data_IF_742709721070
#
_entry.id   IF_742709721070
#
_cell.length_a   1.000
_cell.length_b   1.000
_cell.length_c   1.000
_cell.angle_alpha   90.00
_cell.angle_beta   90.00
_cell.angle_gamma   90.00
#
_symmetry.space_group_name_H-M   'P 1'
#
loop_
_entity.id
_entity.type
_entity.pdbx_description
1 polymer ?
#
# COMPACT_ATOMS: atom_id res chain seq x y z
N UNK A 1 -9.88 -22.68 100.96
CA UNK A 1 -11.19 -22.06 100.06
C UNK A 1 -10.84 -20.89 99.85
N UNK A 2 -11.68 -20.12 98.99
CA UNK A 2 -11.31 -19.86 97.87
C UNK A 2 -10.68 -18.15 97.96
N UNK A 3 -9.97 -17.45 97.43
CA UNK A 3 -10.20 -17.38 95.61
C UNK A 3 -9.21 -16.01 95.41
N UNK A 4 -8.35 -15.83 94.45
CA UNK A 4 -8.89 -15.51 93.10
C UNK A 4 -9.34 -13.84 92.61
N UNK A 5 -8.92 -13.53 92.39
CA UNK A 5 -8.11 -13.04 91.07
C UNK A 5 -7.61 -11.67 90.93
N UNK A 6 -7.01 -10.78 89.81
CA UNK A 6 -5.45 -10.12 89.65
C UNK A 6 -5.96 -8.44 88.99
N UNK A 7 -5.01 -7.72 89.08
CA UNK A 7 -4.73 -6.31 88.38
C UNK A 7 -3.57 -6.17 87.72
N UNK A 8 -3.93 -5.50 86.65
CA UNK A 8 -2.96 -5.22 85.78
C UNK A 8 -1.82 -5.41 85.28
N UNK A 9 -1.27 -5.98 83.62
CA UNK A 9 -0.54 -5.94 82.93
C UNK A 9 -0.31 -4.57 82.28
N UNK A 10 0.65 -4.16 82.59
CA UNK A 10 0.68 -2.46 81.33
C UNK A 10 2.25 -2.72 80.95
N UNK A 11 2.43 -2.84 79.65
CA UNK A 11 3.34 -2.85 78.97
C UNK A 11 3.48 -2.57 77.65
N UNK A 12 3.21 -1.18 77.03
CA UNK A 12 4.53 -0.20 76.41
C UNK A 12 5.73 -1.16 75.41
N UNK A 13 5.15 -0.54 74.17
CA UNK A 13 6.25 -0.02 73.20
C UNK A 13 7.13 -1.03 72.59
N UNK A 14 6.87 -1.86 71.75
CA UNK A 14 7.55 -2.13 70.81
C UNK A 14 7.67 -1.57 69.48
N UNK A 15 8.96 -1.32 69.45
CA UNK A 15 9.13 0.12 68.27
C UNK A 15 9.99 -1.05 67.06
N UNK A 16 10.05 -0.54 65.53
CA UNK A 16 10.72 -1.17 64.74
C UNK A 16 10.75 -2.00 63.90
N UNK A 17 10.54 -2.72 62.64
CA UNK A 17 11.16 -1.97 61.33
C UNK A 17 10.78 -2.64 59.90
N UNK A 18 10.57 -1.78 58.96
CA UNK A 18 10.83 -2.06 57.60
C UNK A 18 10.04 -3.74 57.11
N UNK A 19 9.04 -3.36 56.28
CA UNK A 19 9.20 -4.01 54.44
C UNK A 19 8.19 -3.41 54.10
N UNK A 20 8.73 -2.83 52.90
CA UNK A 20 8.06 -2.31 51.72
C UNK A 20 7.22 -3.59 50.97
N UNK A 21 6.12 -2.83 51.02
CA UNK A 21 4.66 -3.82 49.84
C UNK A 21 4.76 -2.64 48.56
N UNK A 22 5.16 -2.08 48.05
CA UNK A 22 4.81 -1.63 47.13
C UNK A 22 3.96 -2.04 46.14
N UNK A 23 2.65 -2.07 46.49
CA UNK A 23 1.50 -2.49 45.84
C UNK A 23 1.84 -1.97 44.53
N UNK A 24 2.81 -1.63 43.10
CA UNK A 24 2.51 -1.25 42.21
C UNK A 24 1.23 -2.40 41.23
N UNK A 25 0.18 -1.28 40.89
CA UNK A 25 -0.97 -2.04 39.61
C UNK A 25 -0.19 -1.73 39.11
N UNK A 26 0.27 -3.03 38.57
CA UNK A 26 0.05 -3.54 37.01
C UNK A 26 0.57 -2.53 36.17
N UNK A 27 1.94 -2.21 34.98
CA UNK A 27 1.91 -1.28 34.14
C UNK A 27 1.12 -1.62 32.81
N UNK A 28 -0.25 -1.19 33.11
CA UNK A 28 -0.66 -1.33 31.64
C UNK A 28 -0.06 -0.78 30.57
N UNK A 29 1.41 -1.35 30.01
CA UNK A 29 1.49 -0.87 29.37
C UNK A 29 0.65 -0.57 27.82
N UNK A 30 1.08 0.74 27.75
CA UNK A 30 0.35 1.29 26.52
C UNK A 30 0.02 0.07 25.28
N UNK A 31 -0.71 -1.06 25.02
CA UNK A 31 -0.88 -1.79 23.84
C UNK A 31 -0.48 -0.53 22.43
N UNK A 32 -0.01 0.23 22.26
CA UNK A 32 0.68 0.38 20.98
C UNK A 32 0.60 -0.73 20.10
N UNK A 33 -0.92 -0.79 19.96
CA UNK A 33 -0.54 -1.68 18.66
C UNK A 33 -0.12 -0.80 17.50
N UNK A 34 1.63 -1.69 17.07
CA UNK A 34 2.48 -0.69 16.42
C UNK A 34 1.50 -0.69 15.10
N UNK A 35 1.15 0.59 14.69
CA UNK A 35 0.18 0.76 13.23
C UNK A 35 0.93 0.74 12.45
N UNK A 36 2.24 0.80 12.52
CA UNK A 36 3.04 0.48 11.32
C UNK A 36 3.78 -0.66 10.55
N UNK A 37 3.92 -1.59 9.55
CA UNK A 37 4.84 -2.49 9.72
C UNK A 37 5.45 -2.88 8.36
N UNK A 38 6.63 -2.91 8.76
CA UNK A 38 7.71 -3.17 7.37
C UNK A 38 7.96 -4.24 7.04
N UNK A 39 7.96 -5.35 5.85
CA UNK A 39 8.17 -6.34 5.48
C UNK A 39 9.21 -6.06 4.80
N UNK A 40 10.61 -6.76 5.44
CA UNK A 40 12.03 -6.65 5.06
C UNK A 40 11.98 -8.10 5.07
N UNK A 41 13.03 -8.28 3.56
CA UNK A 41 13.11 -9.18 3.17
C UNK A 41 14.76 -8.99 3.17
N UNK A 42 15.53 -10.11 3.48
CA UNK A 42 16.65 -10.26 4.11
C UNK A 42 17.86 -9.65 2.68
N UNK A 43 19.17 -9.79 2.89
CA UNK A 43 19.95 -8.96 1.87
C UNK A 43 19.95 -10.26 0.75
N UNK A 44 19.95 -9.43 -0.50
CA UNK A 44 20.11 -10.12 -1.61
C UNK A 44 19.01 -10.37 -2.63
N UNK A 45 17.56 -10.10 -2.30
CA UNK A 45 16.26 -11.31 -3.35
C UNK A 45 15.23 -9.90 -3.71
N UNK A 46 15.14 -9.98 -5.04
CA UNK A 46 13.53 -9.97 -5.51
C UNK A 46 12.82 -10.82 -5.00
N UNK A 47 12.51 -10.88 -3.40
CA UNK A 47 11.83 -11.51 -2.62
C UNK A 47 10.09 -10.97 -2.59
N UNK A 48 9.02 -12.21 -2.83
CA UNK A 48 7.62 -12.04 -3.13
C UNK A 48 7.03 -12.88 -1.56
N UNK A 49 6.26 -11.74 -0.99
CA UNK A 49 5.55 -12.37 0.00
C UNK A 49 4.36 -12.79 -0.54
N UNK A 50 3.71 -14.25 -0.08
CA UNK A 50 2.86 -15.10 -0.68
C UNK A 50 2.36 -15.53 0.74
N UNK A 51 0.86 -15.77 0.24
CA UNK A 51 -0.08 -15.03 0.58
C UNK A 51 0.53 -13.66 1.28
N UNK A 52 0.01 -12.47 0.07
CA UNK A 52 0.30 -10.97 0.62
C UNK A 52 -0.64 -10.83 1.90
N UNK A 53 -1.74 -11.51 1.90
CA UNK A 53 -2.66 -11.13 3.32
C UNK A 53 -3.42 -9.67 2.96
N UNK A 54 -3.10 -9.31 1.86
CA UNK A 54 -3.33 -7.74 1.57
C UNK A 54 -5.09 -8.27 0.44
N UNK A 55 -5.68 -6.90 0.93
CA UNK A 55 -7.01 -6.92 0.30
C UNK A 55 -7.37 -5.57 -0.68
N UNK A 56 -8.14 -5.14 -1.49
CA UNK A 56 -8.34 -3.79 -1.80
C UNK A 56 -9.86 -4.43 -2.48
N UNK A 57 -10.96 -3.04 -2.70
CA UNK A 57 -11.92 -3.51 -3.44
C UNK A 57 -11.45 -3.24 -4.60
N UNK A 58 -11.43 -4.19 -5.45
CA UNK A 58 -11.10 -4.28 -6.91
C UNK A 58 -12.11 -4.70 -7.67
N UNK A 59 -12.25 -4.80 -9.10
CA UNK A 59 -13.07 -5.32 -10.38
C UNK A 59 -13.39 -6.67 -10.13
N UNK A 60 -13.77 -7.35 -10.52
CA UNK A 60 -13.95 -8.88 -10.38
C UNK A 60 -12.79 -9.92 -11.43
N UNK A 61 -12.25 -10.58 -10.68
CA UNK A 61 -11.22 -11.25 -11.25
C UNK A 61 -9.51 -10.74 -11.05
N UNK A 62 -9.58 -9.31 -10.38
CA UNK A 62 -8.33 -9.14 -9.55
C UNK A 62 -8.05 -9.47 -8.07
N UNK A 63 -6.59 -9.77 -8.12
CA UNK A 63 -6.36 -10.34 -6.59
C UNK A 63 -4.79 -9.71 -6.52
N UNK A 64 -4.85 -9.35 -5.12
CA UNK A 64 -3.30 -8.93 -4.43
C UNK A 64 -2.30 -10.28 -4.68
N UNK A 65 -1.51 -10.29 -5.77
CA UNK A 65 -0.88 -11.63 -5.13
C UNK A 65 0.82 -11.87 -4.78
N UNK A 66 1.38 -10.92 -4.43
CA UNK A 66 2.39 -10.94 -3.48
C UNK A 66 2.53 -9.64 -3.17
N UNK A 67 3.41 -9.22 -2.04
CA UNK A 67 4.24 -7.71 -1.50
C UNK A 67 5.24 -8.19 -2.10
N UNK A 68 6.78 -7.42 -2.68
CA UNK A 68 7.31 -7.17 -2.50
C UNK A 68 8.55 -6.21 -2.09
N UNK A 69 9.46 -6.75 -2.06
CA UNK A 69 11.09 -5.49 -1.29
C UNK A 69 10.57 -4.96 0.24
N UNK A 70 10.96 -4.14 0.37
CA UNK A 70 10.76 -3.13 1.54
C UNK A 70 9.72 -2.51 1.48
N UNK A 71 8.38 -2.99 1.32
CA UNK A 71 6.92 -2.49 1.72
C UNK A 71 6.97 -2.19 2.68
N UNK A 72 6.81 -0.83 3.44
CA UNK A 72 5.57 -0.28 4.87
C UNK A 72 4.13 -0.44 4.56
N UNK A 73 3.63 -0.78 5.49
CA UNK A 73 1.89 -0.82 5.50
C UNK A 73 1.66 -0.23 6.74
N UNK A 74 1.06 1.24 6.86
CA UNK A 74 0.39 1.62 8.05
C UNK A 74 -1.17 1.59 7.68
N UNK A 75 -1.89 1.42 8.93
CA UNK A 75 -3.21 1.27 9.08
C UNK A 75 -4.06 2.68 9.55
N UNK A 76 -2.56 3.31 9.98
CA UNK A 76 -2.96 5.08 10.53
C UNK A 76 -1.62 5.92 10.18
N UNK A 77 -2.10 7.30 9.42
CA UNK A 77 -0.89 8.03 9.13
C UNK A 77 -0.40 7.49 7.79
N UNK A 78 0.80 8.39 7.29
CA UNK A 78 1.46 7.42 6.04
C UNK A 78 2.48 6.67 5.88
N UNK A 79 2.63 5.80 5.43
CA UNK A 79 3.23 4.41 5.50
C UNK A 79 5.00 5.21 4.72
N UNK A 80 5.20 5.69 4.42
CA UNK A 80 5.92 6.36 3.77
C UNK A 80 7.14 7.22 4.70
N UNK A 81 6.96 7.74 6.02
CA UNK A 81 6.71 8.90 7.19
C UNK A 81 7.04 7.84 8.10
N UNK A 82 6.52 6.72 8.84
CA UNK A 82 5.87 6.43 9.30
C UNK A 82 7.45 5.40 9.64
N UNK A 83 8.13 5.29 11.50
CA UNK A 83 8.38 4.18 11.82
C UNK A 83 7.80 2.84 11.72
N UNK A 84 8.37 1.89 10.72
CA UNK A 84 7.37 0.98 10.97
C UNK A 84 8.12 -0.42 11.34
N UNK A 85 7.75 -1.53 11.83
CA UNK A 85 8.54 -2.22 12.67
C UNK A 85 8.21 -3.37 11.81
N UNK A 86 9.98 -4.40 11.67
CA UNK A 86 10.04 -5.46 10.73
C UNK A 86 9.18 -6.13 11.14
N UNK A 87 9.14 -6.93 9.83
CA UNK A 87 7.82 -8.46 9.98
C UNK A 87 8.34 -8.92 9.53
N UNK A 88 8.51 -10.21 9.39
CA UNK A 88 8.69 -11.28 8.19
C UNK A 88 7.25 -11.94 7.24
N UNK A 89 6.10 -11.99 7.99
CA UNK A 89 5.12 -11.84 7.27
C UNK A 89 3.82 -11.04 8.20
N UNK A 90 2.48 -10.46 6.96
CA UNK A 90 1.84 -9.57 7.69
C UNK A 90 1.04 -11.04 9.22
N UNK A 91 0.37 -10.21 9.87
CA UNK A 91 0.34 -10.94 11.04
C UNK A 91 -1.74 -11.34 10.73
N UNK A 92 -2.03 -10.55 9.76
CA UNK A 92 -3.49 -10.66 9.63
C UNK A 92 -3.86 -10.00 8.60
N UNK A 93 -5.38 -10.73 7.72
CA UNK A 93 -5.34 -9.60 7.00
C UNK A 93 -5.43 -7.97 7.14
N UNK A 94 -4.73 -7.16 5.97
CA UNK A 94 -5.05 -5.57 5.75
C UNK A 94 -5.73 -5.38 4.64
N UNK A 95 -6.62 -4.13 4.65
CA UNK A 95 -7.11 -3.72 3.29
C UNK A 95 -6.47 -2.63 3.19
N UNK A 96 -5.76 -2.77 1.90
CA UNK A 96 -5.13 -1.22 1.71
C UNK A 96 -6.32 -0.36 0.78
N UNK A 97 -7.60 -0.32 1.00
CA UNK A 97 -8.81 0.46 1.29
C UNK A 97 -8.83 1.50 2.15
N UNK A 98 -7.91 0.59 3.59
CA UNK A 98 -8.12 1.56 4.77
C UNK A 98 -6.58 1.67 5.63
N UNK A 99 -5.87 1.24 4.27
CA UNK A 99 -4.54 1.03 5.21
C UNK A 99 -3.33 2.19 3.61
N UNK A 100 -2.35 2.98 4.29
CA UNK A 100 -1.47 3.28 3.88
C UNK A 100 -0.14 2.23 3.23
N UNK A 101 0.08 2.08 2.31
CA UNK A 101 1.23 1.62 1.78
C UNK A 101 2.25 2.42 0.73
N UNK A 102 3.35 2.15 1.11
CA UNK A 102 4.91 2.31 1.14
C UNK A 102 5.46 1.45 0.15
N UNK A 103 5.93 1.18 -1.10
CA UNK A 103 6.83 -0.29 -1.75
C UNK A 103 5.96 -0.89 -2.69
N UNK A 104 6.06 -1.96 -3.10
CA UNK A 104 5.80 -2.94 -4.30
C UNK A 104 4.44 -3.92 -3.88
N UNK A 105 3.12 -4.33 -4.80
CA UNK A 105 3.04 -5.19 -4.76
C UNK A 105 2.39 -5.68 -5.63
N UNK A 106 2.08 -7.24 -6.32
CA UNK A 106 1.70 -7.52 -7.86
C UNK A 106 0.20 -7.75 -7.91
N UNK A 107 -0.58 -8.04 -8.80
CA UNK A 107 -1.82 -7.77 -8.87
C UNK A 107 -2.24 -8.38 -9.67
N UNK A 108 -3.02 -9.79 -10.04
CA UNK A 108 -3.53 -10.56 -10.71
C UNK A 108 -4.62 -10.38 -11.44
N UNK A 109 -5.08 -9.38 -12.94
CA UNK A 109 -6.14 -9.10 -12.96
C UNK A 109 -6.22 -8.87 -14.49
N UNK A 110 -7.27 -9.01 -15.33
CA UNK A 110 -7.81 -8.48 -16.47
C UNK A 110 -8.51 -6.88 -16.24
N UNK A 111 -7.49 -5.97 -16.56
CA UNK A 111 -8.89 -4.61 -17.34
C UNK A 111 -9.47 -4.79 -18.48
N UNK A 112 -10.30 -4.97 -18.93
CA UNK A 112 -10.41 -4.26 -20.46
C UNK A 112 -11.66 -2.75 -20.66
N UNK A 113 -10.94 -2.17 -21.01
CA UNK A 113 -11.26 -0.54 -20.71
C UNK A 113 -11.55 0.53 -22.29
N UNK A 114 -12.48 1.51 -22.09
CA UNK A 114 -11.81 2.43 -22.71
C UNK A 114 -11.35 3.07 -21.63
N UNK A 115 -10.72 4.30 -22.76
CA UNK A 115 -9.52 5.34 -22.03
C UNK A 115 -9.14 6.24 -23.10
N UNK A 116 -8.20 6.95 -21.92
CA UNK A 116 -6.95 7.88 -23.09
C UNK A 116 -6.05 7.34 -23.39
N UNK A 117 -5.07 7.32 -24.21
CA UNK A 117 -3.93 6.93 -24.20
C UNK A 117 -3.12 8.21 -24.16
N UNK A 118 -2.09 8.74 -23.86
CA UNK A 118 -1.42 9.65 -23.85
C UNK A 118 0.28 9.60 -24.06
N UNK A 119 1.26 9.91 -24.76
CA UNK A 119 1.98 10.27 -24.55
C UNK A 119 2.59 11.31 -24.05
N UNK A 120 3.55 11.22 -23.31
CA UNK A 120 4.22 12.11 -22.65
C UNK A 120 5.99 12.01 -21.90
N UNK A 121 6.54 12.27 -22.63
CA UNK A 121 7.68 11.23 -21.99
C UNK A 121 8.42 12.20 -21.10
N UNK A 122 8.72 11.52 -19.74
CA UNK A 122 9.02 11.92 -18.47
C UNK A 122 10.26 10.92 -18.35
N UNK A 123 11.19 10.98 -16.99
CA UNK A 123 11.75 9.99 -16.43
C UNK A 123 11.19 8.76 -15.66
N UNK A 124 9.97 8.92 -15.83
CA UNK A 124 9.44 7.38 -14.94
C UNK A 124 8.19 6.49 -16.33
N UNK A 125 8.78 7.00 -17.81
CA UNK A 125 7.83 6.42 -18.64
C UNK A 125 7.34 7.79 -19.70
N UNK A 126 6.97 7.24 -21.13
CA UNK A 126 6.90 7.65 -21.57
C UNK A 126 5.10 7.71 -22.50
N UNK A 127 4.80 6.37 -22.12
CA UNK A 127 2.98 6.51 -22.85
C UNK A 127 2.24 5.85 -21.79
N UNK A 128 1.04 6.25 -21.74
CA UNK A 128 0.20 5.95 -20.22
C UNK A 128 -1.33 5.63 -20.29
N UNK A 129 -1.94 4.78 -20.30
CA UNK A 129 -3.00 4.81 -20.23
C UNK A 129 -4.41 5.24 -19.15
N UNK A 130 -5.04 5.97 -19.32
CA UNK A 130 -6.18 6.72 -18.10
C UNK A 130 -7.33 6.19 -18.64
N UNK A 131 -7.73 5.01 -17.81
CA UNK A 131 -9.19 4.56 -18.37
C UNK A 131 -10.22 5.83 -17.84
N UNK A 132 -11.45 5.07 -18.69
CA UNK A 132 -12.71 6.10 -18.19
C UNK A 132 -13.07 5.34 -16.95
N UNK A 133 -13.89 6.67 -16.60
CA UNK A 133 -14.80 6.38 -14.81
C UNK A 133 -15.36 5.59 -14.66
N UNK A 134 -15.99 4.85 -15.80
CA UNK A 134 -16.97 3.60 -15.40
C UNK A 134 -15.86 2.65 -14.95
N UNK A 135 -15.05 2.77 -15.29
CA UNK A 135 -13.59 1.38 -14.85
C UNK A 135 -13.37 1.28 -13.45
N UNK A 136 -14.08 2.20 -12.97
CA UNK A 136 -13.73 2.32 -11.73
C UNK A 136 -14.98 2.52 -10.50
N UNK A 137 -16.62 2.57 -10.89
CA UNK A 137 -17.37 1.60 -10.24
C UNK A 137 -17.52 0.68 -9.49
N UNK A 138 -17.39 0.86 -7.96
CA UNK A 138 -17.80 -0.12 -7.27
C UNK A 138 -16.28 -0.51 -6.49
N UNK A 139 -15.31 -0.17 -7.19
CA UNK A 139 -13.82 -0.08 -6.65
C UNK A 139 -13.55 0.48 -5.25
N UNK A 140 -12.84 0.25 -4.78
CA UNK A 140 -12.34 0.93 -3.78
C UNK A 140 -11.14 2.03 -3.90
N UNK A 141 -10.50 3.17 -2.29
CA UNK A 141 -10.09 3.68 -2.80
C UNK A 141 -8.57 3.81 -3.33
N UNK A 142 -7.46 2.25 -3.13
CA UNK A 142 -6.95 1.71 -3.66
C UNK A 142 -6.21 1.72 -4.72
N UNK A 143 -7.75 1.18 -5.68
CA UNK A 143 -7.48 0.51 -7.11
C UNK A 143 -8.19 1.95 -7.83
N UNK A 144 -9.00 3.35 -7.27
CA UNK A 144 -8.76 4.24 -7.96
C UNK A 144 -7.59 5.45 -8.10
N UNK A 145 -6.92 5.05 -6.54
CA UNK A 145 -6.10 5.95 -6.78
C UNK A 145 -4.52 5.56 -7.69
N UNK A 146 -4.02 4.42 -8.28
CA UNK A 146 -3.06 3.74 -8.69
C UNK A 146 -3.55 3.31 -9.44
N UNK A 147 -5.16 2.84 -10.49
CA UNK A 147 -5.37 2.55 -11.59
C UNK A 147 -5.86 3.57 -12.65
N UNK A 148 -5.87 5.35 -11.99
CA UNK A 148 -6.62 6.23 -12.53
C UNK A 148 -5.17 6.37 -13.79
N UNK A 149 -4.17 5.97 -13.88
CA UNK A 149 -2.80 5.99 -14.99
C UNK A 149 -2.20 5.00 -14.65
N UNK A 150 -2.09 4.30 -16.03
CA UNK A 150 -1.03 3.20 -16.15
C UNK A 150 -0.47 3.18 -17.21
N UNK A 151 0.99 3.28 -16.55
CA UNK A 151 2.19 3.43 -17.47
C UNK A 151 2.65 2.05 -18.24
N UNK A 152 2.53 1.89 -19.66
CA UNK A 152 2.50 0.92 -20.27
C UNK A 152 4.05 0.45 -21.30
N UNK A 153 5.45 0.95 -20.37
CA UNK A 153 6.54 0.89 -20.79
C UNK A 153 6.95 -0.16 -20.35
N UNK A 154 6.83 -1.26 -19.36
CA UNK A 154 6.85 -2.33 -18.98
C UNK A 154 6.62 -3.52 -19.64
N UNK A 155 5.40 -2.95 -20.35
CA UNK A 155 4.24 -4.47 -21.04
C UNK A 155 5.52 -5.32 -21.76
N UNK A 156 5.04 -6.48 -21.69
CA UNK A 156 5.36 -7.36 -22.85
C UNK A 156 4.56 -8.16 -23.72
N UNK A 157 4.60 -7.84 -24.65
CA UNK A 157 6.19 -6.98 -26.02
C UNK A 157 5.56 -5.89 -25.42
N UNK A 158 6.51 -4.90 -25.99
CA UNK A 158 6.59 -3.41 -25.95
C UNK A 158 5.08 -2.52 -26.61
N UNK A 159 4.34 -1.97 -26.16
CA UNK A 159 3.26 -0.85 -26.94
C UNK A 159 4.25 -0.11 -27.79
N UNK A 160 3.42 -0.01 -28.80
CA UNK A 160 4.45 0.79 -29.96
C UNK A 160 3.22 1.84 -30.45
N UNK A 161 2.97 2.57 -30.75
CA UNK A 161 1.63 3.53 -31.01
C UNK A 161 2.58 5.00 -32.03
N UNK A 162 1.69 4.83 -33.19
CA UNK A 162 2.72 5.94 -34.52
C UNK A 162 1.45 6.58 -34.71
N UNK A 163 1.46 8.54 -33.94
CA UNK A 163 0.86 9.02 -34.07
C UNK A 163 0.40 9.39 -35.51
N UNK A 164 -0.49 10.32 -35.68
CA UNK A 164 -0.52 11.08 -37.18
C UNK A 164 1.02 12.11 -37.32
N UNK A 165 1.43 12.50 -38.27
CA UNK A 165 2.59 12.92 -38.58
C UNK A 165 2.56 14.12 -38.20
N UNK A 166 1.32 14.85 -38.58
CA UNK A 166 1.28 16.07 -37.40
C UNK A 166 1.86 16.45 -36.05
N UNK A 167 1.67 14.89 -35.61
CA UNK A 167 2.45 14.94 -34.03
C UNK A 167 3.41 13.84 -33.80
N UNK A 168 4.58 13.74 -35.00
CA UNK A 168 5.03 12.83 -35.09
C UNK A 168 6.30 13.80 -33.93
N UNK A 169 6.53 14.46 -33.90
CA UNK A 169 7.40 15.45 -33.63
C UNK A 169 7.05 16.07 -32.23
N UNK A 170 5.84 16.12 -31.64
CA UNK A 170 5.05 16.40 -30.80
C UNK A 170 5.48 15.85 -29.03
N UNK A 171 5.95 16.30 -28.46
CA UNK A 171 6.24 16.31 -27.05
C UNK A 171 5.36 15.72 -25.92
N UNK A 172 4.00 16.17 -26.54
CA UNK A 172 2.76 15.62 -25.93
C UNK A 172 1.63 15.25 -27.09
N UNK A 173 1.01 14.16 -27.38
CA UNK A 173 -0.42 13.88 -27.84
C UNK A 173 -0.83 12.88 -26.79
N UNK A 174 -2.78 12.84 -27.55
CA UNK A 174 -3.28 11.86 -26.24
C UNK A 174 -4.04 11.72 -27.64
N UNK A 175 -4.70 10.21 -27.42
CA UNK A 175 -6.09 9.86 -28.67
C UNK A 175 -6.85 9.14 -27.83
N UNK A 176 -8.21 8.64 -28.33
CA UNK A 176 -8.93 8.19 -27.33
C UNK A 176 -8.74 6.80 -27.61
N UNK A 177 -8.67 5.98 -26.89
CA UNK A 177 -8.48 4.57 -27.28
C UNK A 177 -9.28 3.52 -26.32
N UNK A 178 -8.98 1.92 -26.79
CA UNK A 178 -9.63 0.75 -25.94
C UNK A 178 -8.28 -0.09 -25.42
N UNK A 179 -7.83 -0.49 -24.52
CA UNK A 179 -7.38 -1.00 -23.77
C UNK A 179 -7.92 -2.48 -23.25
N UNK A 180 -6.93 -3.31 -23.34
CA UNK A 180 -6.78 -4.77 -22.56
C UNK A 180 -5.47 -4.74 -22.02
N UNK A 181 -5.33 -4.92 -21.04
CA UNK A 181 -4.06 -4.42 -19.68
C UNK A 181 -4.51 -6.11 -19.07
N UNK A 182 -3.22 -6.54 -18.69
CA UNK A 182 -3.36 -7.71 -17.34
C UNK A 182 -1.79 -7.62 -16.51
N UNK A 183 -2.72 -8.29 -15.46
CA UNK A 183 -1.42 -8.24 -14.23
C UNK A 183 0.01 -7.67 -14.27
N UNK A 184 -0.44 -6.54 -13.04
CA UNK A 184 -0.16 -5.35 -13.20
C UNK A 184 0.76 -5.48 -11.80
N UNK A 185 2.35 -4.84 -11.52
CA UNK A 185 3.02 -4.28 -11.21
C UNK A 185 2.84 -2.99 -10.42
N UNK A 186 2.27 -2.72 -9.22
CA UNK A 186 2.42 -1.47 -8.91
C UNK A 186 2.95 -1.11 -7.60
N UNK A 187 3.81 0.05 -8.00
CA UNK A 187 5.14 1.15 -7.33
C UNK A 187 4.57 1.82 -6.43
N UNK A 188 4.32 2.05 -5.07
CA UNK A 188 3.43 3.44 -4.67
C UNK A 188 4.65 3.53 -4.09
N UNK A 189 5.45 5.05 -4.20
CA UNK A 189 6.06 5.74 -3.44
C UNK A 189 6.11 7.19 -3.71
N UNK A 190 7.18 7.86 -3.57
CA UNK A 190 7.25 9.48 -4.20
C UNK A 190 7.88 9.81 -5.09
N UNK A 191 8.93 8.77 -6.14
CA UNK A 191 9.55 8.86 -6.86
C UNK A 191 8.85 8.87 -8.27
N UNK A 192 9.80 9.26 -9.49
CA UNK A 192 9.05 9.44 -10.71
C UNK A 192 8.59 7.91 -11.02
N UNK A 193 9.41 7.00 -10.76
CA UNK A 193 8.83 5.36 -10.94
C UNK A 193 7.79 5.04 -10.23
N UNK A 194 7.21 5.59 -9.54
CA UNK A 194 6.18 5.01 -8.97
C UNK A 194 4.70 4.93 -9.72
N UNK A 195 3.46 4.07 -9.88
CA UNK A 195 2.62 3.58 -10.99
C UNK A 195 2.34 2.52 -10.84
N UNK A 196 1.65 2.00 -12.14
CA UNK A 196 0.77 1.32 -12.10
C UNK A 196 1.41 0.46 -13.44
N UNK A 197 1.56 -0.69 -13.60
CA UNK A 197 2.83 -0.89 -14.78
C UNK A 197 2.31 -2.57 -15.21
N UNK A 198 1.10 -2.66 -16.25
CA UNK A 198 1.28 -3.77 -16.48
C UNK A 198 2.20 -4.92 -17.10
N UNK A 199 1.72 -6.25 -17.05
CA UNK A 199 2.74 -6.94 -17.35
C UNK A 199 2.62 -7.10 -19.17
N UNK A 200 1.03 -7.35 -19.45
CA UNK A 200 0.88 -7.26 -20.56
C UNK A 200 -0.11 -6.39 -21.49
N UNK A 201 0.22 -5.52 -22.05
CA UNK A 201 -1.02 -4.71 -22.94
C UNK A 201 -0.87 -4.68 -24.29
N UNK A 202 -2.62 -4.44 -24.90
CA UNK A 202 -2.57 -4.39 -26.10
C UNK A 202 -3.39 -3.35 -26.28
N UNK A 203 -3.30 -2.05 -27.04
CA UNK A 203 -4.29 -1.30 -27.28
C UNK A 203 -5.26 -2.38 -28.89
N UNK A 204 -6.12 -2.20 -28.58
CA UNK A 204 -7.39 -2.60 -29.34
C UNK A 204 -7.91 -1.97 -30.26
N UNK A 205 -8.09 -0.05 -30.33
CA UNK A 205 -8.68 0.58 -30.80
C UNK A 205 -8.32 2.14 -30.81
N UNK A 206 -7.49 2.88 -31.29
CA UNK A 206 -7.28 4.08 -31.07
C UNK A 206 -7.71 5.42 -31.94
N UNK A 207 -7.85 6.15 -31.55
CA UNK A 207 -8.64 7.07 -32.78
C UNK A 207 -8.93 8.83 -32.02
N UNK A 208 -8.79 9.64 -32.54
CA UNK A 208 -9.48 11.18 -32.80
C UNK A 208 -8.04 11.87 -31.53
N UNK A 209 -6.94 11.63 -32.35
CA UNK A 209 -5.27 12.22 -31.64
C UNK A 209 -4.72 14.12 -31.77
N UNK A 210 -4.65 14.26 -31.21
CA UNK A 210 -4.73 15.91 -30.18
C UNK A 210 -3.42 15.98 -29.83
N UNK A 211 -3.03 17.22 -29.97
CA UNK A 211 -1.76 17.75 -29.20
C UNK A 211 -2.50 17.75 -27.66
N UNK A 212 -1.26 17.79 -26.37
CA UNK A 212 -1.58 18.42 -25.48
C UNK A 212 -0.43 19.31 -24.71
N UNK A 213 -1.05 20.01 -23.54
CA UNK A 213 0.22 20.66 -22.52
C UNK A 213 0.85 19.34 -21.96
N UNK A 214 1.97 19.38 -21.87
CA UNK A 214 2.54 18.69 -20.76
C UNK A 214 2.18 18.96 -19.07
N UNK A 215 1.85 17.56 -18.13
CA UNK A 215 1.50 18.17 -17.07
C UNK A 215 -0.10 18.05 -16.51
N UNK A 216 -0.80 18.39 -18.13
CA UNK A 216 -2.35 18.54 -18.30
C UNK A 216 -3.43 17.11 -17.47
N UNK A 217 -4.69 17.70 -17.41
CA UNK A 217 -5.32 16.63 -16.82
C UNK A 217 -5.56 14.97 -18.08
#
# INVERSE_FOLDING_TARGET
MPGAQPIAARALRGALQFAMAALLPVLAGPASAQDCLRLDCGPGEECSIRPARLTARMPGGFAITSIRGHSAIATRGDAGSAVCQPVQQLPQTLSLDQASLYGSVQIAGRLQAPGTLRFEPHDGGALEFRPARAAFHGTGPFFRAHFGRIKLDAAQPPVAITPPRRLAQADCWQAQATAELSDFSVLVGDTSAAGTYPHRARITAIHGFTACTWGGP
#
